data_IF_789017580986
#
_entry.id   IF_789017580986
#
_cell.length_a   1.000
_cell.length_b   1.000
_cell.length_c   1.000
_cell.angle_alpha   90.00
_cell.angle_beta   90.00
_cell.angle_gamma   90.00
#
_symmetry.space_group_name_H-M   'P 1'
#
loop_
_entity.id
_entity.type
_entity.pdbx_description
1 polymer ?
#
# COMPACT_ATOMS: atom_id res chain seq x y z
N UNK A 1 5.72 -14.74 -2.29
CA UNK A 1 5.02 -14.35 -3.41
C UNK A 1 3.04 -13.92 -3.37
N UNK A 2 2.44 -14.98 -2.37
CA UNK A 2 0.75 -14.94 -2.47
C UNK A 2 0.64 -14.31 -1.48
N UNK A 3 1.17 -13.38 -0.80
CA UNK A 3 0.75 -12.60 0.72
C UNK A 3 0.62 -11.02 0.09
N UNK A 4 1.52 -10.43 -0.27
CA UNK A 4 1.42 -9.60 -1.19
C UNK A 4 0.37 -9.51 -2.16
N UNK A 5 -0.75 -10.29 -3.05
CA UNK A 5 -1.41 -9.92 -3.61
C UNK A 5 -2.76 -9.47 -2.83
N UNK A 6 -2.94 -9.74 -1.30
CA UNK A 6 -4.16 -9.51 -0.83
C UNK A 6 -4.13 -8.27 0.17
N UNK A 7 -3.29 -7.41 -0.06
CA UNK A 7 -3.10 -6.23 0.63
C UNK A 7 -3.55 -4.91 -0.29
N UNK A 8 -3.33 -5.79 -1.65
CA UNK A 8 -3.71 -4.57 -2.50
C UNK A 8 -5.05 -4.33 -2.71
N UNK A 9 -5.63 -5.02 -2.82
CA UNK A 9 -7.60 -5.30 -2.52
C UNK A 9 -8.32 -4.73 -1.29
N UNK A 10 -7.60 -4.28 -1.05
CA UNK A 10 -8.15 -3.39 0.45
C UNK A 10 -9.07 -2.37 0.18
N UNK A 11 -10.21 -2.73 0.44
CA UNK A 11 -11.28 -1.75 -0.06
C UNK A 11 -10.75 -0.07 1.10
N UNK A 12 -10.15 0.33 1.18
CA UNK A 12 -9.03 1.43 1.93
C UNK A 12 -9.14 1.64 0.67
N UNK A 13 -8.08 1.30 -0.17
CA UNK A 13 -7.68 2.38 -1.34
C UNK A 13 -8.26 3.16 -2.17
N UNK A 14 -9.62 2.22 -2.68
CA UNK A 14 -10.75 2.96 -3.99
C UNK A 14 -11.28 3.74 -2.87
N UNK A 15 -12.12 3.70 -1.77
CA UNK A 15 -12.57 4.96 -0.53
C UNK A 15 -11.48 6.11 -0.48
N UNK A 16 -10.48 6.12 -0.70
CA UNK A 16 -9.41 7.15 -0.50
C UNK A 16 -9.33 7.74 -1.84
N UNK A 17 -9.44 7.24 -2.66
CA UNK A 17 -9.13 7.90 -4.33
C UNK A 17 -10.60 8.85 -4.64
N UNK A 18 -11.06 8.15 -4.20
CA UNK A 18 -12.68 8.39 -3.70
C UNK A 18 -12.92 10.34 -3.09
N UNK A 19 -12.48 9.84 -2.18
CA UNK A 19 -12.08 11.20 -1.00
C UNK A 19 -11.18 12.41 -1.74
N UNK A 20 -10.12 11.93 -2.34
CA UNK A 20 -9.67 12.63 -2.94
C UNK A 20 -10.35 13.43 -4.18
N UNK A 21 -11.31 12.61 -4.93
CA UNK A 21 -11.87 13.14 -6.57
C UNK A 21 -12.70 13.75 -5.73
N UNK A 22 -13.53 13.85 -4.32
CA UNK A 22 -14.40 14.57 -3.66
C UNK A 22 -14.05 16.12 -2.76
N UNK A 23 -12.90 15.92 -2.38
CA UNK A 23 -12.61 16.74 -1.81
C UNK A 23 -11.80 17.65 -2.60
N UNK A 24 -11.24 17.37 -3.59
CA UNK A 24 -10.95 18.18 -4.45
C UNK A 24 -12.14 19.14 -5.59
N UNK A 25 -13.03 18.36 -5.76
CA UNK A 25 -14.20 18.66 -6.98
C UNK A 25 -14.09 18.46 -8.01
N UNK A 26 -13.26 16.92 -8.18
CA UNK A 26 -13.33 16.75 -9.67
C UNK A 26 -13.54 15.27 -9.89
N UNK A 27 -14.05 15.36 -11.13
CA UNK A 27 -14.46 13.43 -11.80
C UNK A 27 -13.37 13.19 -12.69
N UNK A 28 -12.07 12.05 -12.31
CA UNK A 28 -10.88 11.78 -13.43
C UNK A 28 -11.94 10.97 -14.39
N UNK A 29 -12.14 11.15 -15.59
CA UNK A 29 -12.68 10.10 -16.82
C UNK A 29 -12.28 8.97 -16.73
N UNK A 30 -13.19 7.98 -16.78
CA UNK A 30 -13.24 6.83 -17.07
C UNK A 30 -11.73 5.98 -17.59
N UNK A 31 -11.60 6.76 -18.83
CA UNK A 31 -10.33 6.75 -19.86
C UNK A 31 -8.96 7.00 -18.82
N UNK A 32 -9.04 8.03 -18.58
CA UNK A 32 -7.93 8.02 -17.60
C UNK A 32 -7.45 7.65 -16.29
N UNK A 33 -8.59 7.03 -15.86
CA UNK A 33 -8.24 6.29 -14.63
C UNK A 33 -8.07 4.69 -14.70
N UNK A 34 -8.83 4.50 -15.66
CA UNK A 34 -8.46 3.08 -16.41
C UNK A 34 -7.30 2.78 -16.83
N UNK A 35 -6.55 4.36 -16.87
CA UNK A 35 -4.80 3.87 -17.79
C UNK A 35 -4.06 3.30 -17.09
N UNK A 36 -3.23 2.18 -17.67
CA UNK A 36 -2.29 1.86 -17.28
C UNK A 36 -1.46 2.18 -16.08
N UNK A 37 -1.04 3.46 -16.36
CA UNK A 37 0.29 4.64 -16.01
C UNK A 37 -0.75 5.47 -14.64
N UNK A 38 -2.17 5.45 -14.80
CA UNK A 38 -2.55 6.18 -13.69
C UNK A 38 -3.01 4.75 -12.67
N UNK A 39 -2.99 3.74 -13.05
CA UNK A 39 -3.68 2.76 -12.26
C UNK A 39 -2.39 2.20 -11.47
N UNK A 40 -1.29 2.54 -12.49
CA UNK A 40 0.03 2.10 -11.35
C UNK A 40 0.68 2.70 -10.33
N UNK A 41 0.46 3.98 -10.46
CA UNK A 41 0.79 5.03 -9.60
C UNK A 41 -0.76 4.73 -8.46
N UNK A 42 -1.33 5.35 -8.91
CA UNK A 42 -2.42 4.36 -7.58
C UNK A 42 -2.01 3.33 -6.61
N UNK A 43 -1.74 2.68 -7.28
CA UNK A 43 -1.05 1.02 -6.88
C UNK A 43 0.04 1.53 -6.09
N UNK A 44 0.77 1.77 -6.54
CA UNK A 44 2.34 2.46 -6.07
C UNK A 44 1.62 3.98 -4.69
N UNK A 45 0.80 4.57 -4.96
CA UNK A 45 0.52 5.12 -3.43
C UNK A 45 -0.39 4.33 -2.41
N UNK A 46 -0.59 3.15 -2.80
CA UNK A 46 -1.86 2.34 -1.74
C UNK A 46 -0.60 1.38 -1.32
N UNK A 47 0.64 0.95 -1.78
CA UNK A 47 1.62 0.89 -1.19
C UNK A 47 2.35 0.79 -0.40
N UNK A 48 2.64 2.58 -0.32
CA UNK A 48 3.08 3.31 0.07
C UNK A 48 2.40 3.13 1.76
N UNK A 49 1.48 2.97 1.78
CA UNK A 49 0.22 3.83 2.81
C UNK A 49 -0.15 2.72 3.78
N UNK A 50 0.07 1.55 3.13
CA UNK A 50 -0.35 0.23 3.38
C UNK A 50 1.02 -0.16 4.20
N UNK A 51 1.68 -0.27 3.49
CA UNK A 51 3.32 -0.38 4.21
C UNK A 51 3.34 0.08 5.30
N UNK A 52 3.50 1.50 4.93
CA UNK A 52 4.25 2.28 6.44
C UNK A 52 2.67 1.96 7.56
N UNK A 53 1.34 1.92 7.19
CA UNK A 53 0.71 1.50 7.98
C UNK A 53 1.07 0.30 8.85
N UNK A 54 1.53 -0.12 8.50
CA UNK A 54 2.00 -1.61 8.88
C UNK A 54 3.42 -1.62 9.73
N UNK A 55 4.18 -1.03 9.57
CA UNK A 55 5.02 -0.54 10.12
C UNK A 55 5.00 0.29 11.72
N UNK A 56 4.18 0.79 11.34
CA UNK A 56 3.52 2.00 12.47
C UNK A 56 2.49 1.23 13.68
N UNK A 57 1.77 0.46 13.14
CA UNK A 57 0.52 -0.27 14.13
C UNK A 57 1.38 -1.82 14.60
N UNK A 58 2.31 -2.13 14.07
CA UNK A 58 3.28 -3.34 14.15
C UNK A 58 3.15 -3.64 15.86
N UNK A 59 3.95 -2.60 16.49
CA UNK A 59 3.89 -2.77 18.06
C UNK A 59 2.72 -2.29 18.99
N UNK A 60 1.62 -1.79 18.53
CA UNK A 60 0.19 -2.01 18.87
C UNK A 60 -0.82 -3.20 18.34
N UNK A 61 -0.38 -3.22 17.62
CA UNK A 61 -1.12 -4.97 17.06
C UNK A 61 -0.54 -6.12 18.01
N UNK A 62 1.21 -6.26 17.97
CA UNK A 62 1.95 -7.12 18.95
C UNK A 62 0.90 -6.70 20.39
N UNK A 63 1.16 -5.46 21.39
CA UNK A 63 0.69 -5.34 22.58
C UNK A 63 -0.60 -5.47 22.80
N UNK A 64 -1.58 -5.65 21.71
CA UNK A 64 -3.06 -6.27 22.10
C UNK A 64 -3.37 -7.62 22.05
N UNK A 65 -1.95 -8.60 21.64
CA UNK A 65 -2.11 -9.59 22.24
C UNK A 65 -2.31 -10.74 20.48
N UNK A 66 -1.71 -9.75 19.24
CA UNK A 66 -1.83 -10.45 18.08
C UNK A 66 -0.16 -10.65 18.39
N UNK A 67 0.45 -11.97 18.81
CA UNK A 67 1.35 -12.62 19.28
C UNK A 67 1.92 -13.36 17.68
N UNK A 68 2.87 -12.18 16.91
CA UNK A 68 4.16 -12.66 15.62
C UNK A 68 4.99 -13.48 16.45
N UNK A 69 5.15 -15.04 16.57
CA UNK A 69 6.36 -15.03 17.37
C UNK A 69 7.01 -16.35 16.44
N UNK A 70 8.22 -15.79 15.82
CA UNK A 70 8.91 -16.37 15.25
C UNK A 70 9.47 -17.47 16.18
N UNK A 71 9.84 -18.02 17.03
CA UNK A 71 9.82 -18.64 18.21
C UNK A 71 9.61 -19.76 18.29
N UNK A 72 8.06 -20.08 17.65
CA UNK A 72 6.80 -21.55 18.32
C UNK A 72 6.79 -21.76 16.56
N UNK A 73 6.80 -22.74 16.24
CA UNK A 73 6.70 -23.64 15.08
C UNK A 73 6.89 -25.22 15.71
N UNK A 74 6.37 -26.04 15.27
CA UNK A 74 4.74 -26.05 15.34
C UNK A 74 3.91 -26.36 16.37
N UNK A 75 2.71 -25.56 17.19
CA UNK A 75 1.81 -26.55 17.95
C UNK A 75 0.71 -26.76 16.69
N UNK A 76 0.37 -28.14 16.59
CA UNK A 76 -0.69 -28.63 15.24
C UNK A 76 -2.09 -27.93 15.81
N UNK A 77 -2.72 -27.69 16.93
CA UNK A 77 -3.68 -27.34 17.20
C UNK A 77 -4.11 -26.22 17.74
N UNK A 78 -3.18 -24.94 17.67
CA UNK A 78 -4.34 -23.60 17.58
C UNK A 78 -3.38 -22.77 16.10
N UNK A 79 -4.55 -23.06 14.96
CA UNK A 79 -4.30 -22.55 13.70
C UNK A 79 -4.78 -21.07 14.25
N UNK A 80 -3.92 -20.22 14.44
CA UNK A 80 -4.17 -18.93 14.24
C UNK A 80 -5.08 -18.67 12.96
N UNK A 81 -6.15 -18.46 12.79
CA UNK A 81 -6.31 -18.17 11.38
C UNK A 81 -5.42 -17.36 10.64
N UNK A 82 -4.90 -17.78 9.46
CA UNK A 82 -4.23 -17.20 8.80
C UNK A 82 -4.30 -16.06 8.11
N UNK A 83 -5.75 -15.68 9.04
CA UNK A 83 -6.72 -14.49 8.80
C UNK A 83 -6.02 -13.40 9.97
N UNK A 84 -5.64 -13.42 10.63
CA UNK A 84 -5.26 -12.79 11.97
C UNK A 84 -3.78 -11.91 11.27
N UNK A 85 -3.07 -12.50 10.33
CA UNK A 85 -1.83 -11.95 9.82
C UNK A 85 -1.57 -11.01 8.93
N UNK A 86 -2.52 -9.78 9.01
CA UNK A 86 -2.51 -9.11 8.19
C UNK A 86 -1.29 -8.34 7.91
N UNK A 87 -0.22 -7.84 8.60
CA UNK A 87 0.69 -6.86 9.09
C UNK A 87 2.12 -7.52 8.08
N UNK A 88 2.51 -6.48 7.58
CA UNK A 88 3.77 -6.90 6.36
C UNK A 88 4.69 -7.30 7.42
N UNK A 89 5.49 -6.78 7.93
CA UNK A 89 6.49 -6.55 8.99
C UNK A 89 6.43 -8.30 9.35
N UNK A 90 5.00 -8.56 10.29
CA UNK A 90 5.02 -9.85 10.73
C UNK A 90 5.30 -11.24 9.75
N UNK A 91 5.12 -10.84 8.26
CA UNK A 91 4.62 -11.62 7.48
C UNK A 91 6.19 -12.19 7.06
N UNK A 92 6.99 -10.95 6.98
CA UNK A 92 8.08 -10.90 6.08
C UNK A 92 9.50 -11.28 6.97
N UNK A 93 8.76 -10.79 8.66
CA UNK A 93 9.76 -11.83 9.49
C UNK A 93 9.62 -13.19 9.61
N UNK A 94 8.13 -13.76 9.54
CA UNK A 94 8.30 -15.34 9.75
C UNK A 94 8.20 -16.17 8.25
N UNK A 95 8.18 -15.43 7.06
CA UNK A 95 8.78 -16.26 5.56
C UNK A 95 9.89 -15.64 5.62
N UNK A 96 10.87 -15.04 5.49
CA UNK A 96 12.21 -14.77 5.74
C UNK A 96 13.04 -15.33 6.40
N UNK A 97 12.62 -15.59 8.07
CA UNK A 97 13.09 -16.28 8.71
C UNK A 97 13.95 -15.14 9.80
N UNK A 98 13.31 -13.84 10.01
CA UNK A 98 14.35 -12.34 10.22
C UNK A 98 14.24 -11.89 11.43
N UNK A 99 14.73 -11.11 11.62
CA UNK A 99 14.18 -10.37 12.91
C UNK A 99 13.23 -8.71 12.85
N UNK A 100 12.57 -9.31 13.52
CA UNK A 100 11.52 -8.00 13.53
C UNK A 100 12.19 -6.84 12.47
N UNK A 101 13.13 -6.79 13.43
CA UNK A 101 14.25 -5.23 13.04
C UNK A 101 14.26 -5.40 11.67
N UNK A 102 14.82 -6.58 11.35
CA UNK A 102 15.45 -6.81 9.66
C UNK A 102 14.38 -6.72 9.03
N UNK A 103 12.85 -7.36 9.35
CA UNK A 103 11.62 -7.33 8.35
C UNK A 103 11.40 -5.19 8.47
N UNK A 104 11.27 -5.05 9.72
CA UNK A 104 11.21 -3.30 9.46
C UNK A 104 11.81 -2.62 8.27
N UNK A 105 13.12 -2.92 8.26
CA UNK A 105 14.12 -2.36 7.31
C UNK A 105 13.86 -2.84 5.93
N UNK A 106 13.48 -4.33 5.76
CA UNK A 106 13.03 -4.97 4.34
C UNK A 106 12.03 -4.13 4.20
N UNK A 107 10.83 -3.73 5.05
CA UNK A 107 9.41 -3.41 4.10
C UNK A 107 9.55 -1.54 4.13
N UNK A 108 10.73 -0.79 5.20
CA UNK A 108 10.97 0.57 4.28
C UNK A 108 11.54 0.12 3.39
N UNK A 109 12.54 -0.44 2.34
CA UNK A 109 13.09 -0.74 1.63
C UNK A 109 12.28 -1.27 0.41
N UNK A 110 10.89 -2.24 0.69
CA UNK A 110 9.86 -1.90 -0.04
C UNK A 110 9.33 -0.44 -0.49
N UNK A 111 8.81 0.30 0.49
CA UNK A 111 8.38 1.82 0.83
C UNK A 111 9.17 3.11 -0.35
N UNK A 112 10.40 2.93 0.07
CA UNK A 112 11.20 3.49 -0.83
C UNK A 112 11.10 3.19 -2.47
N UNK A 113 10.78 1.30 -2.98
CA UNK A 113 11.02 1.43 -4.04
C UNK A 113 9.28 1.74 -4.38
N UNK A 114 8.61 1.89 -4.01
CA UNK A 114 7.21 2.27 -4.35
C UNK A 114 7.03 3.51 -4.62
N UNK A 115 7.72 4.77 -3.67
CA UNK A 115 7.96 6.12 -4.03
C UNK A 115 8.90 6.34 -4.93
N UNK A 116 9.88 5.57 -5.70
CA UNK A 116 10.50 5.62 -6.94
C UNK A 116 9.55 5.36 -8.05
N UNK A 117 9.29 4.10 -7.68
CA UNK A 117 7.96 3.94 -9.02
C UNK A 117 6.68 5.27 -9.17
N UNK A 118 6.50 5.30 -7.94
CA UNK A 118 5.09 6.69 -7.67
C UNK A 118 5.68 7.86 -8.99
N UNK A 119 7.34 8.16 -8.49
CA UNK A 119 7.38 9.21 -9.27
C UNK A 119 7.99 8.79 -10.81
N UNK A 120 8.43 7.49 -10.63
CA UNK A 120 8.50 7.25 -12.23
C UNK A 120 7.20 7.52 -13.01
N UNK A 121 6.12 6.66 -12.80
CA UNK A 121 4.80 6.94 -12.93
C UNK A 121 4.51 8.37 -13.48
N UNK A 122 4.49 9.41 -12.99
CA UNK A 122 4.21 10.61 -12.69
C UNK A 122 4.89 11.31 -14.08
N UNK A 123 6.08 10.91 -13.99
CA UNK A 123 7.16 11.40 -15.08
C UNK A 123 6.29 10.76 -16.65
N UNK A 124 5.47 9.47 -16.67
CA UNK A 124 5.13 8.85 -17.66
C UNK A 124 3.86 9.48 -18.18
N UNK A 125 3.30 10.17 -17.34
CA UNK A 125 1.84 10.44 -17.30
C UNK A 125 1.13 11.01 -18.99
N UNK A 126 0.62 10.62 -19.75
CA UNK A 126 -0.21 10.61 -20.94
C UNK A 126 -0.77 11.91 -20.93
N UNK A 127 -0.86 13.21 -22.13
CA UNK A 127 -1.91 13.57 -22.53
C UNK A 127 -2.90 13.02 -22.38
N UNK A 128 -4.14 13.06 -22.22
CA UNK A 128 -5.42 13.15 -22.42
C UNK A 128 -6.42 14.30 -23.11
N UNK A 129 -5.89 15.10 -23.54
CA UNK A 129 -6.16 16.39 -23.74
C UNK A 129 -6.43 17.42 -22.89
N UNK A 130 -6.27 18.63 -23.55
CA UNK A 130 -6.67 20.09 -22.54
C UNK A 130 -7.64 19.97 -21.55
N UNK A 131 -8.84 19.57 -21.84
CA UNK A 131 -9.79 19.34 -20.74
C UNK A 131 -9.66 19.07 -19.61
N UNK A 132 -8.79 18.06 -19.99
CA UNK A 132 -8.57 16.36 -18.98
C UNK A 132 -7.52 16.46 -18.39
N UNK A 133 -6.55 16.97 -18.87
CA UNK A 133 -4.74 16.63 -18.29
C UNK A 133 -5.35 17.52 -16.77
N UNK A 134 -5.63 18.69 -16.61
CA UNK A 134 -5.89 19.68 -15.38
C UNK A 134 -6.54 18.91 -14.39
N UNK A 135 -7.62 17.87 -14.40
CA UNK A 135 -7.71 17.25 -13.80
C UNK A 135 -7.54 15.81 -13.48
N UNK A 136 -5.98 15.46 -14.19
CA UNK A 136 -5.26 14.56 -13.78
C UNK A 136 -4.52 14.90 -13.15
N UNK A 137 -3.83 15.73 -13.29
CA UNK A 137 -3.02 16.72 -12.72
C UNK A 137 -3.08 16.82 -11.13
N UNK A 138 -4.30 16.97 -10.78
CA UNK A 138 -4.69 17.61 -10.01
C UNK A 138 -4.90 16.38 -8.83
N UNK A 139 -5.90 15.24 -9.60
CA UNK A 139 -5.76 14.09 -8.75
C UNK A 139 -4.66 13.35 -8.43
N UNK A 140 -3.34 13.30 -9.02
CA UNK A 140 -1.89 12.72 -9.46
C UNK A 140 -1.29 14.19 -7.63
N UNK A 141 -1.37 15.17 -7.84
CA UNK A 141 -1.36 15.69 -6.77
C UNK A 141 -2.20 16.05 -5.39
N UNK A 142 -3.46 15.20 -5.28
CA UNK A 142 -3.65 14.50 -4.25
C UNK A 142 -3.16 13.17 -3.97
N UNK A 143 -3.00 12.47 -4.53
CA UNK A 143 -2.18 11.39 -3.96
C UNK A 143 -1.49 11.65 -3.60
N UNK A 144 0.15 12.54 -4.50
CA UNK A 144 0.79 12.85 -3.79
C UNK A 144 1.12 13.74 -2.30
N UNK A 145 -0.01 14.38 -2.07
CA UNK A 145 -0.25 15.19 -0.83
C UNK A 145 -1.19 13.78 0.41
N UNK A 146 -1.29 12.90 -0.07
CA UNK A 146 -2.15 11.52 0.88
C UNK A 146 -1.07 10.87 1.07
N UNK A 147 0.36 10.66 0.17
CA UNK A 147 1.31 9.88 0.65
C UNK A 147 2.25 10.57 1.55
N UNK A 148 2.19 11.58 1.75
CA UNK A 148 3.36 12.92 2.62
C UNK A 148 3.23 12.99 4.08
#
# INVERSE_FOLDING_TARGET
MIVLVHQRLTIYSQVTYACIEYTLQICVPDEAFHHPVIKSLSEAGNDILSWANDIYSFDNEQANGVRYTSSELPCPQLTPSVQDCHNLVAVVSIQKNITVQAAVEYVNSMILSAIDRFFMECARVPSFGPEVDPIVQSYIKGVEVYIR
#
